data_IF_418006202922
#
_entry.id   IF_418006202922
#
_cell.length_a   1.000
_cell.length_b   1.000
_cell.length_c   1.000
_cell.angle_alpha   90.00
_cell.angle_beta   90.00
_cell.angle_gamma   90.00
#
_symmetry.space_group_name_H-M   'P 1'
#
loop_
_entity.id
_entity.type
_entity.pdbx_description
1 polymer ?
#
# COMPACT_ATOMS: atom_id res chain seq x y z
N UNK A 1 5.54 13.95 -13.80
CA UNK A 1 6.04 14.06 -12.80
C UNK A 1 5.50 15.56 -12.33
N UNK A 2 4.60 15.75 -10.81
CA UNK A 2 4.29 17.28 -10.50
C UNK A 2 4.74 17.32 -8.82
N UNK A 3 4.86 18.66 -8.11
CA UNK A 3 5.37 19.00 -6.76
C UNK A 3 3.94 18.83 -6.16
N UNK A 4 3.83 18.63 -5.00
CA UNK A 4 2.87 18.96 -4.20
C UNK A 4 3.52 19.59 -2.63
N UNK A 5 2.65 20.38 -1.90
CA UNK A 5 3.04 20.67 -0.63
C UNK A 5 1.79 19.91 0.38
N UNK A 6 2.58 18.85 1.04
CA UNK A 6 1.68 18.39 2.36
C UNK A 6 1.91 18.65 3.55
N UNK A 7 0.76 19.27 4.42
CA UNK A 7 0.83 19.46 5.44
C UNK A 7 0.03 20.47 5.99
N UNK A 8 -0.65 20.75 7.32
CA UNK A 8 -1.27 21.68 8.00
C UNK A 8 -0.91 22.84 8.27
N UNK A 9 0.30 22.77 9.10
CA UNK A 9 1.08 23.52 10.44
C UNK A 9 2.48 24.10 9.52
N UNK A 10 3.21 22.81 9.22
CA UNK A 10 4.15 22.62 8.50
C UNK A 10 4.23 21.71 7.10
N UNK A 11 4.06 22.59 6.32
CA UNK A 11 4.40 21.54 4.87
C UNK A 11 5.68 21.37 4.69
N UNK A 12 5.63 19.97 3.98
CA UNK A 12 6.90 19.24 3.06
C UNK A 12 6.65 18.99 1.95
N UNK A 13 7.44 18.89 1.45
CA UNK A 13 7.53 19.01 -0.26
C UNK A 13 7.95 17.86 -0.60
N UNK A 14 6.73 17.59 -1.71
CA UNK A 14 6.42 16.28 -2.37
C UNK A 14 6.72 16.19 -3.93
N UNK A 15 7.40 15.45 -4.82
CA UNK A 15 7.67 15.04 -5.95
C UNK A 15 6.88 13.87 -6.34
N UNK A 16 5.54 13.60 -6.90
CA UNK A 16 4.94 12.52 -7.39
C UNK A 16 5.27 12.57 -8.65
N UNK A 17 5.49 11.08 -8.60
CA UNK A 17 5.73 10.71 -10.04
C UNK A 17 4.30 9.31 -10.42
N UNK A 18 4.34 9.54 -11.64
CA UNK A 18 3.34 8.52 -11.79
C UNK A 18 4.45 7.19 -13.40
N UNK A 19 4.27 6.40 -12.92
CA UNK A 19 5.46 5.45 -14.42
C UNK A 19 4.59 4.03 -14.61
N UNK A 20 4.77 3.89 -15.60
CA UNK A 20 4.09 2.60 -16.27
C UNK A 20 5.15 1.34 -16.31
N UNK A 21 4.85 0.60 -15.31
CA UNK A 21 5.91 -0.05 -15.29
C UNK A 21 5.41 -1.84 -14.97
N UNK A 22 6.70 -2.67 -14.96
CA UNK A 22 5.79 -4.26 -15.22
C UNK A 22 6.38 -4.32 -13.51
N UNK A 23 5.17 -4.46 -13.05
CA UNK A 23 4.73 -4.77 -11.54
C UNK A 23 4.57 -6.39 -11.04
N UNK A 24 4.77 -7.11 -12.51
CA UNK A 24 4.41 -8.88 -12.01
C UNK A 24 5.85 -9.56 -11.79
N UNK A 25 6.93 -8.98 -12.17
CA UNK A 25 8.46 -9.23 -11.60
C UNK A 25 8.63 -8.75 -9.96
N UNK A 26 7.87 -7.56 -9.89
CA UNK A 26 7.94 -7.16 -8.28
C UNK A 26 7.58 -8.10 -7.57
N UNK A 27 6.56 -8.70 -8.04
CA UNK A 27 5.41 -9.66 -6.79
C UNK A 27 6.27 -10.98 -7.25
N UNK A 28 6.62 -11.65 -8.16
CA UNK A 28 7.02 -12.93 -8.45
C UNK A 28 7.65 -13.60 -7.21
N UNK A 29 7.21 -14.12 -6.60
CA UNK A 29 8.25 -15.25 -5.61
C UNK A 29 9.14 -15.84 -6.52
N UNK A 30 10.69 -15.61 -6.15
CA UNK A 30 11.31 -16.60 -6.87
C UNK A 30 11.76 -17.96 -6.50
N UNK A 31 11.09 -18.64 -7.18
CA UNK A 31 11.66 -20.43 -6.91
C UNK A 31 13.33 -20.63 -6.70
N UNK A 32 13.73 -19.41 -6.95
CA UNK A 32 15.00 -19.69 -6.34
C UNK A 32 15.92 -18.76 -5.01
N UNK A 33 16.41 -19.33 -3.68
CA UNK A 33 16.70 -19.17 -2.66
C UNK A 33 17.64 -17.83 -2.55
N UNK A 34 18.54 -17.57 -3.52
CA UNK A 34 19.46 -17.02 -3.09
C UNK A 34 18.88 -15.74 -3.79
N UNK A 35 17.59 -15.26 -4.66
CA UNK A 35 17.19 -14.25 -5.20
C UNK A 35 15.79 -13.98 -4.09
N UNK A 36 15.51 -15.05 -3.10
CA UNK A 36 14.55 -14.80 -2.21
C UNK A 36 14.91 -14.36 -0.73
N UNK A 37 16.56 -14.54 -0.71
CA UNK A 37 17.51 -13.83 0.32
C UNK A 37 17.92 -12.79 0.28
N UNK A 38 18.36 -12.27 -1.00
CA UNK A 38 18.70 -10.73 -1.82
C UNK A 38 17.73 -9.89 -1.04
N UNK A 39 16.53 -10.09 -1.61
CA UNK A 39 15.00 -9.10 -1.67
C UNK A 39 14.58 -9.26 -0.56
N UNK A 40 15.12 -10.22 0.50
CA UNK A 40 14.73 -10.01 2.09
C UNK A 40 16.00 -8.95 3.03
N UNK A 41 17.20 -9.13 2.30
CA UNK A 41 18.24 -8.15 2.82
C UNK A 41 18.03 -7.36 2.20
N UNK A 42 17.77 -6.80 1.40
CA UNK A 42 17.22 -5.45 0.96
C UNK A 42 16.23 -5.02 1.33
N UNK A 43 14.67 -5.85 1.32
CA UNK A 43 13.44 -4.63 1.95
C UNK A 43 14.17 -4.93 4.06
N UNK A 44 15.05 -4.95 4.69
CA UNK A 44 15.27 -5.05 5.62
C UNK A 44 16.30 -4.25 5.65
N UNK A 45 17.17 -3.86 4.71
CA UNK A 45 18.45 -3.29 5.08
C UNK A 45 17.27 -1.08 4.74
N UNK A 46 15.81 -1.58 3.26
CA UNK A 46 15.81 -0.27 3.49
C UNK A 46 14.85 0.00 4.22
N UNK A 47 14.33 -0.70 4.97
CA UNK A 47 13.38 -0.57 6.19
C UNK A 47 14.01 0.83 7.34
N UNK A 48 15.52 0.81 7.37
CA UNK A 48 15.98 1.75 7.64
C UNK A 48 16.71 2.95 6.90
N UNK A 49 16.15 3.03 5.65
CA UNK A 49 16.60 3.98 4.01
C UNK A 49 15.20 5.15 4.38
N UNK A 50 15.80 5.98 3.57
CA UNK A 50 14.06 6.94 3.13
C UNK A 50 13.53 6.69 1.55
N UNK A 51 14.25 4.94 1.71
CA UNK A 51 13.23 4.03 0.64
C UNK A 51 12.13 3.06 1.12
N UNK A 52 10.87 4.00 1.17
CA UNK A 52 9.97 2.88 1.94
C UNK A 52 8.88 3.04 0.35
N UNK A 53 8.38 1.36 0.51
CA UNK A 53 8.09 1.18 -0.81
C UNK A 53 6.42 0.55 -0.08
N UNK A 54 5.43 0.60 -0.71
CA UNK A 54 3.90 0.08 -0.91
C UNK A 54 3.15 0.18 -1.64
N UNK A 55 2.20 -1.39 -1.49
CA UNK A 55 0.93 -1.80 -2.33
C UNK A 55 -0.37 -1.65 -1.84
N UNK A 56 -1.00 -1.67 -2.69
CA UNK A 56 -2.66 -1.33 -2.61
C UNK A 56 -2.80 -2.91 -3.49
N UNK A 57 -3.47 -3.69 -2.09
CA UNK A 57 -3.61 -4.39 -2.62
C UNK A 57 -5.68 -5.18 -2.80
N UNK A 58 -6.11 -5.99 -3.25
CA UNK A 58 -7.38 -5.64 -3.37
C UNK A 58 -7.13 -7.60 -2.83
N UNK A 59 -8.36 -7.50 -1.83
CA UNK A 59 -8.78 -8.61 -1.18
C UNK A 59 -10.10 -9.22 -1.63
N UNK A 60 -10.80 -10.55 -2.16
CA UNK A 60 -11.84 -10.69 -1.84
C UNK A 60 -12.12 -11.34 -0.47
N UNK A 61 -13.73 -11.14 0.25
CA UNK A 61 -13.74 -11.55 1.31
C UNK A 61 -13.25 -13.20 1.24
N UNK A 62 -13.70 -14.25 0.19
CA UNK A 62 -13.60 -15.58 0.38
C UNK A 62 -12.00 -15.51 0.09
N UNK A 63 -11.27 -14.88 -0.16
CA UNK A 63 -10.13 -15.16 -0.09
C UNK A 63 -9.19 -14.87 1.19
N UNK A 64 -9.82 -13.84 2.17
CA UNK A 64 -9.37 -13.93 3.52
C UNK A 64 -8.83 -15.11 3.86
N UNK A 65 -9.26 -15.84 4.09
CA UNK A 65 -8.74 -17.11 4.78
C UNK A 65 -7.63 -17.61 4.39
N UNK A 66 -7.04 -17.64 3.33
CA UNK A 66 -6.04 -18.24 2.77
C UNK A 66 -5.15 -17.18 2.53
N UNK A 67 -5.33 -15.58 2.62
CA UNK A 67 -4.62 -14.62 2.85
C UNK A 67 -4.05 -14.72 4.30
N UNK A 68 -5.05 -15.18 5.49
CA UNK A 68 -4.41 -14.80 6.77
C UNK A 68 -3.57 -15.89 7.31
N UNK A 69 -3.48 -17.15 6.22
CA UNK A 69 -2.62 -18.67 6.68
C UNK A 69 -1.36 -18.46 5.52
N UNK A 70 -1.20 -17.47 5.08
CA UNK A 70 0.01 -17.01 4.44
C UNK A 70 -0.33 -18.29 2.84
N UNK A 71 -1.38 -18.67 2.74
CA UNK A 71 -1.50 -19.88 1.81
C UNK A 71 -1.73 -19.09 0.36
N UNK A 72 -1.40 -17.82 0.36
CA UNK A 72 -1.61 -16.92 -0.87
C UNK A 72 -0.26 -16.26 -1.43
N UNK A 73 -0.95 -15.02 -1.56
CA UNK A 73 0.61 -13.77 -1.59
C UNK A 73 1.82 -13.64 -1.03
N UNK A 74 0.97 -13.69 0.48
CA UNK A 74 1.77 -13.18 1.57
C UNK A 74 2.46 -14.49 2.44
N UNK A 75 2.96 -15.32 0.94
CA UNK A 75 3.46 -16.84 1.77
C UNK A 75 4.84 -16.62 2.26
N UNK A 76 5.62 -15.95 1.96
CA UNK A 76 7.30 -15.93 2.20
C UNK A 76 7.41 -14.23 3.35
N UNK A 77 8.14 -14.77 4.21
CA UNK A 77 9.66 -13.95 4.76
C UNK A 77 8.68 -13.18 6.48
N UNK A 78 9.32 -13.16 7.08
CA UNK A 78 8.90 -13.23 8.70
C UNK A 78 9.74 -12.06 9.20
N UNK A 79 9.91 -11.08 8.76
CA UNK A 79 10.42 -9.82 9.57
C UNK A 79 10.44 -9.44 11.29
N UNK A 80 11.18 -9.86 12.11
CA UNK A 80 11.49 -9.31 13.46
C UNK A 80 11.35 -8.29 13.63
N UNK A 81 11.02 -6.68 13.02
CA UNK A 81 11.14 -5.57 13.30
C UNK A 81 9.61 -5.16 14.11
N UNK A 82 8.38 -5.93 12.95
CA UNK A 82 7.38 -5.75 13.84
C UNK A 82 6.67 -6.91 14.21
N UNK A 83 5.41 -7.01 14.53
CA UNK A 83 4.39 -8.25 15.15
C UNK A 83 4.34 -8.78 14.03
N UNK A 84 4.65 -10.22 14.14
CA UNK A 84 4.21 -10.97 12.79
C UNK A 84 2.93 -11.16 11.99
N UNK A 85 2.28 -11.45 10.97
CA UNK A 85 1.39 -11.26 10.17
C UNK A 85 0.63 -11.44 10.60
N UNK A 86 0.26 -13.01 11.44
CA UNK A 86 -0.48 -13.64 12.38
C UNK A 86 -1.33 -12.65 13.82
N UNK A 87 -0.62 -12.12 14.43
CA UNK A 87 -0.58 -10.97 15.02
C UNK A 87 -1.16 -9.72 14.80
N UNK A 88 -0.58 -9.30 13.45
CA UNK A 88 -1.48 -8.31 13.20
C UNK A 88 -2.67 -8.61 12.16
N UNK A 89 -3.31 -10.05 11.78
CA UNK A 89 -4.37 -10.26 10.93
C UNK A 89 -4.96 -10.29 12.83
N UNK A 90 -4.76 -10.96 13.28
CA UNK A 90 -5.51 -11.11 14.51
C UNK A 90 -6.18 -9.46 15.49
N UNK A 91 -5.32 -8.71 15.51
CA UNK A 91 -5.77 -7.44 15.39
C UNK A 91 -6.82 -6.88 14.54
N UNK A 92 -6.71 -7.20 13.12
CA UNK A 92 -7.41 -6.36 12.60
C UNK A 92 -9.06 -7.18 12.35
N UNK A 93 -8.92 -8.60 13.09
CA UNK A 93 -10.22 -9.30 13.17
C UNK A 93 -10.62 -8.57 14.43
N UNK A 94 -10.17 -8.63 15.68
CA UNK A 94 -10.51 -7.55 16.57
C UNK A 94 -11.88 -6.62 16.25
N UNK A 95 -10.55 -5.27 14.93
CA UNK A 95 -11.26 -4.44 14.67
C UNK A 95 -12.39 -4.39 13.68
N UNK A 96 -12.80 -6.05 12.91
CA UNK A 96 -13.95 -6.12 12.22
C UNK A 96 -15.10 -7.09 13.04
N UNK A 97 -16.21 -6.78 13.89
CA UNK A 97 -16.40 -7.65 14.59
C UNK A 97 -17.42 -8.60 13.60
N UNK A 98 -16.76 -9.96 13.98
CA UNK A 98 -17.60 -11.10 13.47
C UNK A 98 -18.64 -10.62 13.69
N UNK A 99 -19.93 -10.75 12.65
CA UNK A 99 -21.33 -11.01 13.20
C UNK A 99 -21.35 -12.51 13.28
N UNK A 100 -22.27 -12.87 14.58
CA UNK A 100 -22.53 -14.01 15.46
C UNK A 100 -22.55 -15.77 14.52
N UNK A 101 -21.84 -15.53 13.49
CA UNK A 101 -22.25 -17.37 12.66
C UNK A 101 -20.76 -17.44 12.02
N UNK A 102 -19.78 -17.37 12.11
CA UNK A 102 -18.49 -17.98 12.20
C UNK A 102 -18.34 -17.68 10.37
N UNK A 103 -18.81 -16.39 10.07
CA UNK A 103 -18.47 -15.76 8.54
C UNK A 103 -17.17 -15.10 8.58
N UNK A 104 -16.68 -15.03 7.50
CA UNK A 104 -15.41 -14.49 7.71
C UNK A 104 -15.35 -12.68 7.98
N UNK A 105 -14.22 -12.82 8.47
CA UNK A 105 -14.20 -11.26 9.48
C UNK A 105 -14.81 -10.03 8.51
N UNK A 106 -13.87 -9.81 7.40
CA UNK A 106 -13.54 -8.87 6.27
C UNK A 106 -14.54 -8.65 5.41
N UNK A 107 -15.81 -7.91 5.47
CA UNK A 107 -16.55 -7.55 4.23
C UNK A 107 -16.37 -6.84 2.90
N UNK A 108 -16.91 -6.81 2.05
CA UNK A 108 -16.98 -5.67 0.99
C UNK A 108 -16.65 -4.19 1.21
N UNK A 109 -15.53 -3.37 1.38
CA UNK A 109 -15.50 -1.94 1.39
C UNK A 109 -14.65 -2.24 2.82
N UNK A 110 -14.35 -2.90 3.78
CA UNK A 110 -12.85 -2.85 4.27
C UNK A 110 -12.00 -2.69 4.09
N UNK A 111 -11.29 -2.16 5.06
CA UNK A 111 -9.87 -1.46 4.58
C UNK A 111 -8.77 -0.98 5.24
N UNK A 112 -7.81 -1.93 5.62
CA UNK A 112 -6.86 -2.06 6.51
C UNK A 112 -5.28 -2.11 6.12
N UNK A 113 -4.58 -1.87 6.86
CA UNK A 113 -3.16 -1.66 6.25
C UNK A 113 -2.49 -2.76 7.41
N UNK A 114 -1.75 -3.39 6.70
CA UNK A 114 -0.33 -4.18 7.42
C UNK A 114 1.37 -3.46 6.91
N UNK A 115 1.98 -3.88 8.15
CA UNK A 115 3.30 -3.60 7.76
C UNK A 115 3.91 -4.93 7.75
N UNK A 116 4.69 -5.09 6.27
CA UNK A 116 5.60 -6.03 6.31
C UNK A 116 4.57 -7.30 5.55
N UNK A 117 4.20 -7.17 4.57
CA UNK A 117 3.08 -8.38 4.50
C UNK A 117 3.37 -9.90 3.90
N UNK A 118 4.58 -10.09 4.23
CA UNK A 118 5.24 -11.30 3.80
C UNK A 118 5.31 -10.56 2.16
N UNK A 119 5.49 -9.84 1.58
CA UNK A 119 5.85 -9.26 0.13
C UNK A 119 6.96 -9.26 -0.08
N UNK A 120 7.56 -9.52 -1.09
CA UNK A 120 9.50 -9.02 -1.11
C UNK A 120 9.26 -7.85 -1.77
N UNK A 121 9.81 -6.52 -1.36
CA UNK A 121 10.68 -5.61 -1.28
C UNK A 121 9.00 -4.80 -1.05
N UNK A 122 8.09 -4.73 -0.34
CA UNK A 122 7.31 -4.11 -0.11
C UNK A 122 7.15 -3.91 1.53
N UNK A 123 6.84 -2.75 2.24
CA UNK A 123 7.12 -2.34 3.62
C UNK A 123 5.32 -2.16 4.35
N UNK A 124 4.75 -1.60 3.78
CA UNK A 124 3.40 -1.15 4.00
C UNK A 124 2.66 -1.74 2.62
N UNK A 125 1.36 -2.79 2.95
CA UNK A 125 0.43 -3.14 2.24
C UNK A 125 -1.11 -2.12 2.83
N UNK A 126 -1.53 -1.71 1.75
CA UNK A 126 -2.92 -1.53 1.85
C UNK A 126 -4.24 -2.17 1.37
N UNK A 127 -4.74 -2.99 2.04
CA UNK A 127 -5.54 -3.72 1.65
C UNK A 127 -7.20 -3.33 1.76
N UNK A 128 -7.94 -3.52 0.22
CA UNK A 128 -9.01 -3.04 0.44
C UNK A 128 -9.50 -4.20 -0.23
N UNK A 129 -10.98 -4.54 0.74
CA UNK A 129 -11.63 -5.74 0.47
C UNK A 129 -12.64 -5.39 -0.37
N UNK A 130 -12.62 -6.29 -1.90
CA UNK A 130 -13.63 -5.66 -2.87
C UNK A 130 -13.99 -7.31 -3.44
N UNK A 131 -15.73 -6.96 -3.64
CA UNK A 131 -16.05 -8.54 -4.38
C UNK A 131 -16.47 -8.75 -5.42
N UNK A 132 -16.06 -8.86 -6.60
CA UNK A 132 -15.86 -9.18 -7.65
C UNK A 132 -16.98 -9.67 -8.24
N UNK A 133 -17.83 -10.55 -7.04
CA UNK A 133 -18.99 -11.93 -7.79
C UNK A 133 -20.11 -11.22 -8.42
N UNK A 134 -20.29 -9.75 -8.23
CA UNK A 134 -21.71 -8.83 -8.10
C UNK A 134 -21.42 -8.21 -9.82
N UNK A 135 -22.42 -8.66 -11.16
CA UNK A 135 -22.14 -8.43 -12.06
C UNK A 135 -22.05 -7.17 -12.88
N UNK A 136 -22.06 -6.26 -11.66
CA UNK A 136 -22.17 -4.75 -11.56
C UNK A 136 -21.55 -4.40 -10.53
N UNK A 137 -20.62 -4.57 -10.50
CA UNK A 137 -19.90 -3.27 -9.42
C UNK A 137 -19.63 -1.81 -10.76
N UNK A 138 -20.69 -1.08 -9.64
CA UNK A 138 -20.56 0.57 -10.31
C UNK A 138 -19.11 0.84 -10.52
N UNK A 139 -18.66 1.37 -11.50
CA UNK A 139 -17.32 1.92 -11.33
C UNK A 139 -17.16 3.31 -10.85
N UNK A 140 -18.27 3.66 -10.46
CA UNK A 140 -17.82 4.60 -9.13
C UNK A 140 -18.07 4.32 -7.78
N UNK A 141 -18.03 3.38 -7.21
CA UNK A 141 -18.10 2.77 -6.08
C UNK A 141 -16.32 2.62 -6.24
N UNK A 142 -16.02 1.68 -7.32
CA UNK A 142 -14.29 1.44 -7.42
C UNK A 142 -13.44 2.86 -7.49
N UNK A 143 -14.07 3.50 -7.76
CA UNK A 143 -13.59 5.01 -7.94
C UNK A 143 -13.33 5.64 -6.72
N UNK A 144 -14.91 5.53 -6.10
CA UNK A 144 -14.72 5.91 -4.50
C UNK A 144 -13.88 5.40 -3.52
N UNK A 145 -13.93 4.24 -3.92
CA UNK A 145 -13.12 3.22 -2.86
C UNK A 145 -11.26 3.71 -3.29
N UNK A 146 -11.11 3.43 -4.60
CA UNK A 146 -9.58 4.04 -4.70
C UNK A 146 -9.03 5.49 -4.59
N UNK A 147 -10.45 6.70 -3.78
CA UNK A 147 -9.92 7.92 -3.64
C UNK A 147 -9.83 8.20 -1.85
N UNK A 148 -10.10 7.04 -1.03
CA UNK A 148 -10.41 6.55 -0.24
C UNK A 148 -9.16 6.17 0.58
N UNK A 149 -8.53 4.95 -0.43
CA UNK A 149 -6.82 4.79 -0.52
C UNK A 149 -5.99 5.21 -0.56
N UNK A 150 -6.03 6.34 -1.49
CA UNK A 150 -5.42 7.69 -1.87
C UNK A 150 -5.75 8.63 -0.69
N UNK A 151 -6.35 8.95 0.03
CA UNK A 151 -6.38 9.90 1.37
C UNK A 151 -6.10 9.28 2.14
N UNK A 152 -6.12 7.75 1.99
CA UNK A 152 -5.20 7.03 3.45
C UNK A 152 -4.04 7.11 3.18
N UNK A 153 -3.38 7.05 2.07
CA UNK A 153 -2.15 7.33 1.47
C UNK A 153 -1.32 8.61 1.65
N UNK A 154 -2.27 9.95 1.68
CA UNK A 154 -1.89 11.54 2.03
C UNK A 154 -1.66 11.68 3.74
N UNK A 155 -2.83 10.82 4.16
CA UNK A 155 -2.97 10.88 5.48
C UNK A 155 -1.36 9.68 5.79
N UNK A 156 -0.96 9.26 5.86
CA UNK A 156 0.30 8.76 6.21
C UNK A 156 1.55 9.44 5.70
N UNK A 157 1.66 10.31 4.36
CA UNK A 157 2.29 10.66 3.83
C UNK A 157 2.93 12.33 5.27
N UNK A 158 1.23 13.17 5.54
CA UNK A 158 1.23 13.53 6.35
C UNK A 158 1.92 13.52 7.28
N UNK A 159 1.77 12.27 8.04
CA UNK A 159 1.94 11.96 9.62
C UNK A 159 3.28 11.58 9.69
N UNK A 160 4.35 10.83 8.95
CA UNK A 160 5.87 10.55 8.59
C UNK A 160 6.14 12.03 8.27
N UNK A 161 5.76 13.01 7.77
CA UNK A 161 6.58 14.68 7.54
C UNK A 161 6.73 15.25 9.18
N UNK A 162 5.97 14.98 10.17
CA UNK A 162 5.90 15.03 11.36
C UNK A 162 6.90 14.91 12.29
N UNK A 163 7.22 13.71 11.92
CA UNK A 163 8.75 13.67 12.97
C UNK A 163 9.43 14.38 12.62
N UNK A 164 9.90 14.84 14.06
CA UNK A 164 11.22 15.84 13.71
C UNK A 164 12.65 15.40 13.49
N UNK A 165 12.81 16.27 12.43
CA UNK A 165 14.40 15.54 11.99
C UNK A 165 15.59 16.13 12.99
N UNK A 166 16.49 14.99 13.09
CA UNK A 166 17.27 15.99 13.98
C UNK A 166 18.03 17.76 13.86
N UNK A 167 18.46 17.95 14.39
CA UNK A 167 19.10 19.58 14.67
C UNK A 167 19.85 19.74 13.37
N UNK A 168 20.80 18.49 12.88
CA UNK A 168 21.74 18.96 11.65
C UNK A 168 21.28 19.33 10.12
N UNK A 169 20.15 18.87 9.82
CA UNK A 169 19.40 18.56 9.23
C UNK A 169 18.86 19.94 8.77
N UNK A 170 19.52 20.97 8.07
CA UNK A 170 18.82 22.37 7.63
C UNK A 170 18.13 22.41 6.45
N UNK A 171 18.72 21.49 5.61
CA UNK A 171 17.74 21.18 4.14
C UNK A 171 16.17 20.30 4.30
N UNK A 172 15.14 21.01 3.98
CA UNK A 172 14.21 20.64 3.12
C UNK A 172 14.44 19.72 2.24
N UNK A 173 14.58 18.45 2.39
CA UNK A 173 14.82 17.22 1.58
C UNK A 173 13.41 16.87 0.62
N UNK A 174 13.49 17.38 -0.39
CA UNK A 174 11.70 17.18 -1.17
C UNK A 174 12.11 15.54 -1.14
N UNK A 175 11.09 14.60 -1.17
CA UNK A 175 10.75 13.74 -0.63
C UNK A 175 10.14 13.40 -2.28
N UNK A 176 9.94 11.83 -2.39
CA UNK A 176 10.05 11.69 -4.13
C UNK A 176 8.72 10.45 -3.98
N UNK A 177 7.75 10.31 -4.29
CA UNK A 177 6.93 9.12 -3.99
C UNK A 177 5.99 8.81 -5.40
N UNK A 178 6.31 7.53 -6.20
CA UNK A 178 6.59 7.22 -7.23
C UNK A 178 5.07 6.08 -7.07
N UNK A 179 4.01 6.32 -8.33
CA UNK A 179 2.89 5.57 -8.54
C UNK A 179 3.21 4.98 -9.56
N UNK A 180 3.00 3.41 -9.17
CA UNK A 180 3.07 2.51 -10.48
C UNK A 180 2.14 2.33 -11.07
N UNK A 181 1.89 2.28 -12.58
CA UNK A 181 0.96 1.53 -13.27
C UNK A 181 1.01 0.70 -14.07
N UNK A 182 0.35 -0.88 -14.26
CA UNK A 182 0.52 -1.84 -15.15
C UNK A 182 0.98 -1.00 -16.78
N UNK A 183 2.27 -1.84 -17.01
CA UNK A 183 3.23 -1.30 -18.43
C UNK A 183 2.06 -0.84 -19.24
N UNK A 184 0.81 -1.75 -19.24
CA UNK A 184 -0.25 -1.67 -20.63
C UNK A 184 -1.38 -1.09 -20.42
N UNK A 185 -1.25 -0.04 -19.10
CA UNK A 185 -1.82 0.87 -18.86
C UNK A 185 -1.66 2.08 -20.41
N UNK A 186 -2.77 2.52 -21.34
CA UNK A 186 -3.35 3.43 -22.25
C UNK A 186 -2.96 4.41 -21.83
N UNK A 187 -2.58 5.62 -22.89
CA UNK A 187 -2.55 7.00 -22.57
C UNK A 187 -4.13 7.76 -21.57
N UNK A 188 -4.96 7.15 -22.11
CA UNK A 188 -6.21 7.79 -21.17
C UNK A 188 -5.94 7.62 -19.87
N UNK A 189 -5.86 6.04 -19.52
CA UNK A 189 -6.38 5.74 -18.34
C UNK A 189 -5.37 6.47 -17.43
N UNK A 190 -3.75 6.40 -18.18
CA UNK A 190 -2.76 7.28 -17.59
C UNK A 190 -2.98 8.72 -17.29
N UNK A 191 -3.72 9.58 -18.26
CA UNK A 191 -3.97 10.84 -18.00
C UNK A 191 -5.08 10.44 -16.93
N UNK A 192 -6.13 9.89 -16.56
CA UNK A 192 -6.94 9.79 -15.52
C UNK A 192 -6.41 9.44 -14.45
N UNK A 193 -5.60 9.06 -14.35
CA UNK A 193 -5.04 8.03 -13.42
C UNK A 193 -4.14 9.43 -12.59
N UNK A 194 -3.14 10.26 -13.62
CA UNK A 194 -2.60 11.35 -13.03
C UNK A 194 -3.47 12.66 -12.38
N UNK A 195 -4.90 12.61 -13.54
CA UNK A 195 -5.52 13.70 -12.76
C UNK A 195 -6.30 13.74 -11.30
N UNK A 196 -6.52 12.45 -10.96
CA UNK A 196 -6.99 11.84 -10.01
C UNK A 196 -6.28 11.92 -8.83
N UNK A 197 -4.42 11.81 -9.27
CA UNK A 197 -3.44 11.97 -7.98
C UNK A 197 -3.53 13.65 -7.97
N UNK A 198 -3.35 14.19 -8.31
CA UNK A 198 -3.33 15.95 -8.98
C UNK A 198 -4.92 16.19 -7.81
N UNK A 199 -6.24 15.62 -8.16
CA UNK A 199 -7.16 16.10 -7.35
C UNK A 199 -6.73 15.74 -5.86
N UNK A 200 -6.33 14.56 -5.46
CA UNK A 200 -6.84 14.09 -4.56
C UNK A 200 -5.24 14.34 -3.73
N UNK A 201 -4.06 14.96 -4.10
CA UNK A 201 -3.36 15.48 -3.56
C UNK A 201 -2.72 16.62 -3.58
N UNK A 202 -2.88 17.35 -4.81
CA UNK A 202 -2.57 18.83 -4.82
C UNK A 202 -3.94 19.38 -4.01
N UNK A 203 -5.03 19.22 -4.06
CA UNK A 203 -6.06 20.04 -2.93
C UNK A 203 -5.62 20.13 -1.59
N UNK A 204 -5.58 21.60 -1.15
CA UNK A 204 -5.00 21.62 0.11
C UNK A 204 -6.39 21.44 1.51
#
# INVERSE_FOLDING_TARGET
SFTISLGNQVKSTHNLRLLASDIDDMLKSSNDEARGTAYRAQTAANLYSQDLTAIVLLLTPKDWPKYKFGQSANKESTEFHFDNIETQFEAIENDFPAESNGVIPVKEGDFFITKHSNLPLVHVAFHLVIDFEYPTIQENILCRRGELVLKCIKGFMMENSRIPKRKADKEEETKTVQFLLPKNANEQQFNSQRQWLIDTFGAN
#
